data_IF_796679586790
#
_entry.id   IF_796679586790
#
_cell.length_a   1.000
_cell.length_b   1.000
_cell.length_c   1.000
_cell.angle_alpha   90.00
_cell.angle_beta   90.00
_cell.angle_gamma   90.00
#
_symmetry.space_group_name_H-M   'P 1'
#
loop_
_entity.id
_entity.type
_entity.pdbx_description
1 polymer ?
#
# COMPACT_ATOMS: atom_id res chain seq x y z
N UNK A 1 25.54 -58.34 10.12
CA UNK A 1 24.71 -57.78 9.25
C UNK A 1 24.44 -56.13 9.70
N UNK A 2 25.02 -55.34 8.54
CA UNK A 2 24.92 -53.87 9.46
C UNK A 2 23.65 -52.77 8.44
N UNK A 3 23.45 -52.33 9.58
CA UNK A 3 21.53 -51.30 8.73
C UNK A 3 22.52 -50.28 8.32
N UNK A 4 22.82 -49.90 7.15
CA UNK A 4 23.06 -48.19 6.81
C UNK A 4 22.03 -47.16 7.28
N UNK A 5 22.17 -46.43 8.06
CA UNK A 5 21.15 -45.34 8.41
C UNK A 5 21.72 -44.01 7.45
N UNK A 6 20.70 -43.96 6.42
CA UNK A 6 20.69 -42.68 5.86
C UNK A 6 20.25 -41.39 6.20
N UNK A 7 20.81 -40.68 6.56
CA UNK A 7 20.50 -39.13 6.99
C UNK A 7 20.04 -38.42 5.87
N UNK A 8 18.55 -38.49 5.64
CA UNK A 8 17.90 -37.15 4.79
C UNK A 8 18.44 -35.90 5.18
N UNK A 9 19.03 -34.65 5.00
CA UNK A 9 18.75 -33.69 4.53
C UNK A 9 18.02 -33.12 3.80
N UNK A 10 16.81 -32.17 4.36
CA UNK A 10 16.23 -31.47 4.09
C UNK A 10 16.28 -29.80 3.72
N UNK A 11 16.83 -29.77 2.39
CA UNK A 11 17.75 -28.37 2.20
C UNK A 11 16.01 -27.55 2.05
N UNK A 12 15.86 -26.62 3.72
CA UNK A 12 15.00 -25.69 3.31
C UNK A 12 15.55 -24.38 2.48
N UNK A 13 15.48 -24.14 1.30
CA UNK A 13 15.52 -23.14 0.84
C UNK A 13 14.78 -21.54 1.17
N UNK A 14 15.26 -20.67 2.40
CA UNK A 14 15.06 -19.33 1.82
C UNK A 14 14.75 -18.61 0.57
N UNK A 15 13.91 -18.53 0.54
CA UNK A 15 13.28 -17.42 -0.73
C UNK A 15 13.27 -16.34 -0.09
N UNK A 16 14.20 -15.18 -0.27
CA UNK A 16 13.98 -13.81 0.57
C UNK A 16 13.32 -13.37 -0.83
N UNK A 17 12.14 -12.44 -0.33
CA UNK A 17 11.52 -11.49 -0.94
C UNK A 17 12.30 -10.52 -1.55
N UNK A 18 11.87 -10.55 -2.74
CA UNK A 18 12.36 -9.91 -3.96
C UNK A 18 12.15 -8.69 -3.92
N UNK A 19 12.60 -7.80 -2.90
CA UNK A 19 12.35 -6.21 -3.04
C UNK A 19 12.51 -5.17 -4.60
N UNK A 20 11.93 -5.21 -4.60
CA UNK A 20 11.40 -4.05 -6.78
C UNK A 20 12.15 -2.58 -5.63
N UNK A 21 13.71 -2.32 -7.13
CA UNK A 21 13.53 -0.64 -6.67
C UNK A 21 12.24 0.26 -7.36
N UNK A 22 12.07 0.99 -6.09
CA UNK A 22 10.96 2.17 -6.54
C UNK A 22 10.89 2.73 -7.83
N UNK A 23 9.72 3.02 -8.49
CA UNK A 23 9.91 3.60 -9.82
C UNK A 23 9.28 4.55 -10.67
N UNK A 24 9.28 5.09 -11.17
CA UNK A 24 8.59 6.86 -11.47
C UNK A 24 7.54 6.81 -12.09
N UNK A 25 6.57 7.59 -11.65
CA UNK A 25 5.02 7.21 -12.75
C UNK A 25 5.20 7.57 -13.67
N UNK A 26 5.82 8.52 -14.16
CA UNK A 26 5.85 8.30 -15.71
C UNK A 26 6.41 7.31 -16.75
N UNK A 27 6.87 6.51 -16.07
CA UNK A 27 7.34 5.02 -16.60
C UNK A 27 6.10 4.27 -16.85
N UNK A 28 4.87 4.54 -16.19
CA UNK A 28 3.79 3.75 -16.20
C UNK A 28 4.33 2.39 -15.65
N UNK A 29 4.93 2.18 -14.55
CA UNK A 29 5.45 0.78 -14.22
C UNK A 29 4.45 -0.58 -13.86
N UNK A 30 4.16 -1.46 -13.91
CA UNK A 30 3.28 -2.54 -13.53
C UNK A 30 3.65 -3.55 -12.12
N UNK A 31 3.38 -3.36 -10.84
CA UNK A 31 4.30 -3.39 -9.75
C UNK A 31 3.59 -4.51 -9.76
N UNK A 32 3.64 -5.50 -8.73
CA UNK A 32 2.97 -6.25 -8.20
C UNK A 32 3.51 -7.20 -6.35
N UNK A 33 2.48 -7.15 -5.71
CA UNK A 33 2.96 -7.75 -4.43
C UNK A 33 1.44 -8.68 -3.73
N UNK A 34 1.86 -9.64 -3.13
CA UNK A 34 1.07 -10.33 -2.12
C UNK A 34 -0.53 -10.71 -2.74
N UNK A 35 -0.50 -11.06 -4.27
CA UNK A 35 -1.81 -11.40 -5.47
C UNK A 35 -2.68 -9.96 -5.85
N UNK A 36 -1.99 -8.43 -5.65
CA UNK A 36 -2.57 -7.45 -6.01
C UNK A 36 -1.44 -7.33 -7.37
N UNK A 37 -1.56 -6.73 -8.24
CA UNK A 37 -1.22 -5.87 -9.14
C UNK A 37 -1.54 -4.46 -9.36
N UNK A 38 -0.78 -3.73 -9.68
CA UNK A 38 -0.91 -2.07 -10.06
C UNK A 38 -0.38 -1.85 -11.07
N UNK A 39 -1.16 -1.29 -11.93
CA UNK A 39 -0.82 -1.02 -13.36
C UNK A 39 -1.79 0.44 -13.97
N UNK A 40 -1.25 1.11 -15.39
CA UNK A 40 -2.24 2.06 -15.70
C UNK A 40 -2.04 3.53 -14.96
N UNK A 41 -0.45 3.67 -14.34
CA UNK A 41 -0.65 5.04 -13.59
C UNK A 41 -0.32 6.06 -14.45
N UNK A 42 -1.59 7.11 -14.31
CA UNK A 42 -1.74 8.46 -14.55
C UNK A 42 -1.42 9.50 -14.06
N UNK A 43 -1.13 10.72 -14.01
CA UNK A 43 -0.87 11.80 -13.43
C UNK A 43 -0.50 12.93 -13.67
N UNK A 44 -1.71 14.02 -13.33
CA UNK A 44 -1.61 15.15 -13.64
C UNK A 44 -1.45 15.98 -12.08
N UNK A 45 -0.55 16.73 -12.41
CA UNK A 45 -0.23 18.25 -11.71
C UNK A 45 -1.04 19.67 -11.93
N UNK A 46 -1.52 20.23 -11.52
CA UNK A 46 -1.59 21.73 -11.17
C UNK A 46 -1.32 22.54 -10.00
N UNK A 47 -0.30 23.29 -10.37
CA UNK A 47 0.59 24.01 -8.94
C UNK A 47 0.21 25.86 -9.52
N UNK A 48 0.36 26.62 -8.28
CA UNK A 48 1.08 28.04 -8.25
C UNK A 48 1.59 28.68 -7.23
N UNK A 49 2.06 29.67 -7.19
CA UNK A 49 3.15 30.15 -6.64
C UNK A 49 4.66 29.88 -6.53
N UNK A 50 5.35 30.09 -5.93
CA UNK A 50 6.82 29.63 -5.90
C UNK A 50 7.03 28.73 -5.03
N UNK A 51 8.05 27.69 -5.52
CA UNK A 51 8.33 26.48 -4.67
C UNK A 51 7.77 25.56 -4.45
N UNK A 52 6.40 25.74 -5.09
CA UNK A 52 5.28 24.51 -5.10
C UNK A 52 6.20 23.10 -6.10
N UNK A 53 6.38 21.94 -4.98
CA UNK A 53 6.84 20.58 -5.83
C UNK A 53 5.57 19.33 -5.52
N UNK A 54 5.40 18.62 -6.42
CA UNK A 54 6.50 18.27 -7.47
C UNK A 54 5.93 19.31 -8.80
N UNK A 55 7.14 19.31 -9.84
CA UNK A 55 6.53 20.23 -10.76
C UNK A 55 6.62 19.22 -12.44
N UNK A 56 7.16 18.02 -11.75
CA UNK A 56 6.76 16.84 -13.09
C UNK A 56 6.62 15.29 -12.42
N UNK A 57 5.08 14.99 -13.11
CA UNK A 57 5.45 13.92 -12.66
C UNK A 57 6.54 12.23 -12.42
N UNK A 58 7.28 12.50 -13.05
CA UNK A 58 8.39 12.00 -12.87
C UNK A 58 9.54 11.89 -11.27
N UNK A 59 8.84 13.14 -10.56
CA UNK A 59 8.98 13.11 -9.44
C UNK A 59 8.53 12.50 -8.62
N UNK A 60 7.60 11.72 -8.84
CA UNK A 60 6.38 11.14 -8.14
C UNK A 60 6.92 9.30 -8.39
N UNK A 61 7.25 9.06 -7.48
CA UNK A 61 7.70 6.97 -7.47
C UNK A 61 6.74 6.85 -6.40
N UNK A 62 6.63 5.29 -7.42
CA UNK A 62 5.96 4.43 -6.67
C UNK A 62 6.48 3.26 -6.33
N UNK A 63 5.73 2.49 -5.27
CA UNK A 63 6.74 1.32 -4.59
C UNK A 63 5.72 0.40 -4.32
N UNK A 64 6.12 -1.12 -3.57
CA UNK A 64 5.44 -2.22 -3.36
C UNK A 64 5.59 -1.79 -2.15
N UNK A 65 4.85 -2.16 -0.92
CA UNK A 65 5.36 -2.66 0.53
C UNK A 65 4.67 -3.95 0.87
N UNK A 66 5.27 -4.27 2.50
CA UNK A 66 5.69 -5.47 2.41
C UNK A 66 3.61 -5.79 3.60
N UNK A 67 2.97 -5.33 3.76
CA UNK A 67 1.56 -5.56 3.74
C UNK A 67 1.12 -4.71 2.34
N UNK A 68 0.81 -5.83 1.82
CA UNK A 68 0.45 -5.69 0.49
C UNK A 68 -0.24 -4.46 0.12
N UNK A 69 0.08 -3.66 -0.60
CA UNK A 69 -0.43 -2.09 -0.59
C UNK A 69 0.93 -1.42 -1.52
N UNK A 70 0.63 0.12 -2.44
CA UNK A 70 1.63 1.00 -2.42
C UNK A 70 1.87 2.06 -1.82
N UNK A 71 2.86 2.31 -1.71
CA UNK A 71 3.75 3.68 -1.51
C UNK A 71 3.45 4.32 -2.59
N UNK A 72 3.69 5.24 -2.27
CA UNK A 72 3.48 6.73 -3.01
C UNK A 72 4.96 7.76 -2.30
N UNK A 73 5.48 8.08 -2.93
CA UNK A 73 6.82 9.24 -2.85
C UNK A 73 7.07 10.25 -3.23
N UNK A 74 7.65 11.40 -3.10
CA UNK A 74 7.32 12.63 -3.67
C UNK A 74 7.99 13.80 -2.51
N UNK A 75 8.36 14.99 -3.05
CA UNK A 75 7.87 16.21 -2.24
C UNK A 75 7.01 17.06 -2.42
N UNK A 76 5.74 16.66 -2.36
CA UNK A 76 5.13 17.20 -2.52
C UNK A 76 4.97 18.44 -1.15
N UNK A 77 4.76 19.50 -1.78
CA UNK A 77 5.14 21.10 -0.89
C UNK A 77 4.95 22.60 -1.34
N UNK A 78 4.28 23.03 -0.36
CA UNK A 78 3.81 24.37 -0.98
C UNK A 78 4.20 25.21 -0.21
N UNK A 79 5.38 26.23 -0.49
CA UNK A 79 5.78 27.51 0.07
C UNK A 79 4.45 28.55 0.60
N UNK A 80 4.36 29.62 1.14
CA UNK A 80 3.35 30.58 1.65
C UNK A 80 3.14 31.02 0.04
N UNK A 81 1.67 31.86 0.00
CA UNK A 81 0.89 32.05 -0.99
C UNK A 81 1.08 31.09 -2.27
N UNK A 82 1.70 29.78 -2.26
CA UNK A 82 1.69 28.77 -3.26
C UNK A 82 0.92 27.15 -2.74
N UNK A 83 0.79 26.70 -3.96
CA UNK A 83 -0.11 25.13 -3.94
C UNK A 83 -0.10 24.61 -4.57
N UNK A 84 0.20 23.04 -4.75
CA UNK A 84 0.59 22.08 -5.12
C UNK A 84 -0.62 21.14 -5.59
N UNK A 85 -1.44 20.79 -6.39
CA UNK A 85 -2.80 19.74 -6.35
C UNK A 85 -1.85 18.68 -7.52
N UNK A 86 -1.75 17.16 -7.18
CA UNK A 86 -1.68 16.42 -7.88
C UNK A 86 -3.06 15.35 -7.89
N UNK A 87 -3.16 14.54 -8.86
CA UNK A 87 -4.12 14.04 -9.48
C UNK A 87 -3.42 12.81 -9.64
N UNK A 88 -3.69 11.46 -8.93
CA UNK A 88 -3.15 10.28 -9.81
C UNK A 88 -4.30 9.00 -9.71
N UNK A 89 -3.99 8.54 -11.07
CA UNK A 89 -4.92 7.27 -11.02
C UNK A 89 -4.32 5.87 -11.59
N UNK A 90 -5.01 4.84 -10.58
CA UNK A 90 -4.27 3.85 -11.38
C UNK A 90 -5.28 2.43 -11.13
N UNK A 91 -5.01 1.67 -12.02
CA UNK A 91 -5.41 -0.20 -11.98
C UNK A 91 -4.64 -0.83 -11.11
N UNK A 92 -5.86 -1.28 -10.07
CA UNK A 92 -5.75 -2.20 -9.29
C UNK A 92 -6.21 -4.10 -9.61
N UNK A 93 -5.93 -4.76 -9.48
CA UNK A 93 -6.16 -6.02 -9.73
C UNK A 93 -5.60 -7.09 -9.09
N UNK A 94 -6.40 -8.31 -8.21
CA UNK A 94 -6.09 -8.86 -7.19
C UNK A 94 -6.83 -10.06 -7.36
N UNK A 95 -6.07 -11.30 -6.83
CA UNK A 95 -6.54 -12.94 -7.10
C UNK A 95 -7.79 -12.87 -6.11
N UNK A 96 -7.75 -12.22 -5.26
CA UNK A 96 -8.28 -12.37 -3.86
C UNK A 96 -9.52 -10.93 -4.08
N UNK A 97 -10.58 -10.90 -3.02
CA UNK A 97 -11.58 -9.71 -2.67
C UNK A 97 -11.08 -8.98 -1.82
N UNK A 98 -11.13 -7.58 -2.43
CA UNK A 98 -11.19 -6.65 -1.49
C UNK A 98 -12.34 -5.90 -0.90
N UNK A 99 -12.52 -5.34 0.15
CA UNK A 99 -13.12 -4.91 1.30
C UNK A 99 -12.90 -3.85 1.96
N UNK A 100 -11.67 -3.94 1.86
CA UNK A 100 -11.06 -2.15 2.75
C UNK A 100 -9.90 -1.91 1.98
N UNK A 101 -9.59 -0.93 2.15
CA UNK A 101 -8.76 -0.25 1.39
C UNK A 101 -8.17 0.95 2.51
N UNK A 102 -6.46 0.69 3.60
CA UNK A 102 -6.34 1.66 4.23
C UNK A 102 -5.01 2.36 3.57
N UNK A 103 -5.55 3.94 4.01
CA UNK A 103 -4.83 5.07 3.53
C UNK A 103 -4.20 5.70 4.59
N UNK A 104 -2.72 6.28 4.53
CA UNK A 104 -1.88 7.19 4.97
C UNK A 104 -1.43 7.53 4.69
N UNK A 105 -0.86 8.76 5.24
CA UNK A 105 0.35 9.86 4.67
C UNK A 105 0.87 10.43 5.93
N UNK A 106 1.91 11.02 5.94
CA UNK A 106 3.14 11.76 6.79
C UNK A 106 2.46 13.19 6.54
N UNK A 107 1.81 13.75 6.32
CA UNK A 107 1.43 15.05 6.35
C UNK A 107 1.75 16.06 7.21
N UNK A 108 2.43 17.73 7.09
CA UNK A 108 2.65 18.29 7.99
C UNK A 108 2.61 19.80 7.69
N UNK A 109 1.89 20.72 8.57
CA UNK A 109 2.01 22.11 7.75
C UNK A 109 2.49 23.22 9.29
N UNK A 110 2.89 24.33 8.84
CA UNK A 110 3.20 25.12 9.41
C UNK A 110 2.93 26.42 9.12
N UNK A 111 1.90 27.58 10.42
CA UNK A 111 1.63 28.61 9.67
C UNK A 111 -0.07 27.70 9.04
N UNK A 112 -0.19 29.27 8.53
CA UNK A 112 -2.43 28.79 7.80
C UNK A 112 -1.16 28.21 6.37
N UNK A 113 -2.17 26.69 6.46
CA UNK A 113 -1.79 25.79 5.46
C UNK A 113 -2.87 24.56 5.43
N UNK A 114 -2.99 24.00 4.59
CA UNK A 114 -3.11 22.64 4.63
C UNK A 114 -2.61 21.51 3.43
N UNK A 115 -2.83 20.46 4.26
CA UNK A 115 -2.06 19.09 3.80
C UNK A 115 -2.76 18.02 3.49
N UNK A 116 -3.50 17.37 2.24
CA UNK A 116 -4.57 16.85 2.54
C UNK A 116 -4.47 15.42 1.37
N UNK A 117 -4.61 14.27 1.55
CA UNK A 117 -5.28 13.23 0.52
C UNK A 117 -6.45 12.53 0.65
N UNK A 118 -7.08 12.71 -0.55
CA UNK A 118 -8.70 12.21 -0.89
C UNK A 118 -8.10 11.05 -1.63
N UNK A 119 -8.64 10.18 -1.39
CA UNK A 119 -8.77 8.90 -2.09
C UNK A 119 -10.34 8.34 -2.32
N UNK A 120 -10.31 7.90 -4.01
CA UNK A 120 -11.71 7.43 -4.72
C UNK A 120 -11.17 6.08 -5.38
N UNK A 121 -12.17 5.06 -4.76
CA UNK A 121 -12.07 3.51 -5.31
C UNK A 121 -13.33 3.25 -6.40
N UNK A 122 -12.98 3.04 -7.62
CA UNK A 122 -14.28 2.84 -8.11
C UNK A 122 -14.25 1.07 -8.97
N UNK A 123 -15.28 0.74 -8.77
CA UNK A 123 -15.11 -0.67 -9.73
C UNK A 123 -16.58 -0.47 -10.99
N UNK A 124 -15.46 -0.02 -12.50
CA UNK A 124 -15.83 0.45 -13.41
C UNK A 124 -15.98 1.88 -13.50
N UNK A 125 -17.14 2.64 -13.59
CA UNK A 125 -17.50 4.29 -13.44
C UNK A 125 -18.53 4.50 -11.82
N UNK A 126 -18.58 3.29 -11.32
CA UNK A 126 -19.21 3.38 -9.64
C UNK A 126 -18.41 3.39 -8.88
N UNK A 127 -18.56 4.51 -8.03
CA UNK A 127 -17.55 4.96 -6.78
C UNK A 127 -18.02 3.89 -5.55
N UNK A 128 -16.86 3.14 -5.00
CA UNK A 128 -17.27 2.08 -4.12
C UNK A 128 -16.52 2.19 -2.83
N UNK A 129 -15.82 3.09 -2.45
CA UNK A 129 -15.41 3.81 -1.25
C UNK A 129 -14.78 5.21 -1.39
N UNK A 130 -14.11 5.52 -0.40
CA UNK A 130 -13.45 7.35 -0.62
C UNK A 130 -13.03 7.61 1.38
N UNK A 131 -11.76 7.60 1.04
CA UNK A 131 -11.67 8.59 2.51
C UNK A 131 -10.45 9.70 1.77
N UNK A 132 -10.70 10.58 2.93
CA UNK A 132 -9.64 11.90 3.03
C UNK A 132 -8.79 11.93 4.55
N UNK A 133 -7.58 12.04 4.03
CA UNK A 133 -6.39 11.93 5.29
C UNK A 133 -6.10 13.29 5.35
N UNK A 134 -5.91 14.41 6.50
CA UNK A 134 -5.96 15.91 6.02
C UNK A 134 -4.86 16.45 7.38
N UNK A 135 -3.98 17.40 7.09
CA UNK A 135 -3.59 18.39 8.14
C UNK A 135 -3.50 19.88 8.37
N UNK A 136 -4.35 20.45 8.91
CA UNK A 136 -5.15 21.95 8.26
C UNK A 136 -4.32 22.35 9.48
N UNK A 137 -4.61 24.05 9.61
CA UNK A 137 -4.36 24.44 10.54
C UNK A 137 -5.70 24.98 10.98
N UNK A 138 -5.72 24.97 12.82
CA UNK A 138 -7.27 25.81 13.10
C UNK A 138 -6.31 27.43 13.50
N UNK A 139 -7.15 28.20 13.65
CA UNK A 139 -6.96 30.01 13.76
C UNK A 139 -5.98 29.79 14.82
N UNK A 140 -5.76 28.73 15.82
CA UNK A 140 -4.69 29.08 16.94
C UNK A 140 -3.70 27.84 16.97
N UNK A 141 -3.64 27.10 15.60
CA UNK A 141 -2.63 26.00 16.15
C UNK A 141 -3.03 25.16 14.71
N UNK A 142 -1.52 23.93 14.78
CA UNK A 142 -1.51 23.46 13.52
C UNK A 142 -2.46 21.97 14.21
N UNK A 143 -3.38 21.77 13.42
CA UNK A 143 -4.45 20.43 13.88
C UNK A 143 -3.83 19.57 13.02
N UNK A 144 -2.99 18.49 13.15
CA UNK A 144 -2.62 17.60 12.92
C UNK A 144 -2.74 16.58 13.78
N UNK A 145 -3.75 15.98 14.05
CA UNK A 145 -4.17 14.95 15.12
C UNK A 145 -3.60 13.51 14.22
N UNK A 146 -2.92 12.67 15.08
CA UNK A 146 -2.56 11.84 14.33
C UNK A 146 -3.43 10.64 13.75
N UNK A 147 -4.57 10.52 14.41
CA UNK A 147 -5.43 10.11 13.63
C UNK A 147 -6.23 10.28 12.58
N UNK A 148 -5.50 11.70 12.34
CA UNK A 148 -6.48 12.17 10.90
C UNK A 148 -5.40 11.75 9.83
N UNK A 149 -4.60 11.09 10.15
CA UNK A 149 -3.04 10.49 9.25
C UNK A 149 -3.53 9.34 8.57
N UNK A 150 -4.41 8.83 9.28
CA UNK A 150 -4.47 7.01 8.57
C UNK A 150 -6.15 7.15 8.67
N UNK A 151 -6.85 6.69 7.31
CA UNK A 151 -8.34 6.32 7.53
C UNK A 151 -8.51 4.90 6.60
N UNK A 152 -9.16 4.26 6.81
CA UNK A 152 -9.71 3.17 6.38
C UNK A 152 -11.20 3.13 5.54
N UNK A 153 -10.74 2.67 4.40
CA UNK A 153 -11.77 3.18 3.31
C UNK A 153 -12.70 1.41 3.39
N UNK A 154 -14.07 1.55 4.01
CA UNK A 154 -14.55 0.07 3.40
C UNK A 154 -15.69 0.49 2.24
N UNK A 155 -15.13 -0.71 1.69
CA UNK A 155 -16.07 -0.89 0.41
C UNK A 155 -17.41 -1.24 0.25
N UNK A 156 -18.10 -0.73 -0.74
CA UNK A 156 -19.59 -1.34 -0.45
C UNK A 156 -19.67 -2.80 -1.18
N UNK A 157 -18.81 -3.76 -1.20
CA UNK A 157 -18.70 -4.95 -1.76
C UNK A 157 -17.22 -5.59 -1.67
N UNK A 158 -17.08 -7.06 -2.24
CA UNK A 158 -15.78 -7.68 -2.68
C UNK A 158 -15.42 -7.45 -4.03
N UNK A 159 -14.64 -6.77 -4.35
CA UNK A 159 -13.74 -6.01 -5.70
C UNK A 159 -12.08 -7.12 -5.95
N UNK A 160 -12.47 -7.55 -7.02
CA UNK A 160 -11.06 -8.25 -7.21
C UNK A 160 -10.35 -7.25 -8.37
N UNK A 161 -10.87 -6.08 -8.73
CA UNK A 161 -10.64 -4.98 -9.81
C UNK A 161 -11.15 -3.73 -10.00
N UNK A 162 -10.21 -3.00 -9.69
CA UNK A 162 -10.58 -1.50 -8.91
C UNK A 162 -9.93 -0.23 -9.76
N UNK A 163 -10.28 0.50 -10.21
CA UNK A 163 -9.50 2.23 -10.29
C UNK A 163 -9.62 2.99 -9.13
N UNK A 164 -8.02 3.35 -9.06
CA UNK A 164 -7.90 4.23 -7.37
C UNK A 164 -7.68 5.46 -8.49
N UNK A 165 -8.53 6.53 -7.55
CA UNK A 165 -8.10 8.11 -8.14
C UNK A 165 -7.63 8.77 -6.71
N UNK A 166 -6.45 9.52 -6.27
CA UNK A 166 -6.33 10.15 -5.72
C UNK A 166 -5.99 11.45 -5.80
N UNK A 167 -6.05 12.17 -4.96
CA UNK A 167 -5.91 13.76 -4.97
C UNK A 167 -5.47 14.37 -4.33
N UNK A 168 -3.89 15.22 -4.28
CA UNK A 168 -3.17 14.94 -3.19
C UNK A 168 -2.77 16.81 -3.36
N UNK A 169 -3.44 16.91 -2.28
CA UNK A 169 -3.26 18.59 -2.09
C UNK A 169 -2.41 18.82 -1.27
N UNK A 170 -1.27 20.60 -1.96
CA UNK A 170 -0.58 20.96 -0.14
C UNK A 170 -1.16 22.44 -0.74
N UNK A 171 -1.18 23.36 0.24
CA UNK A 171 -1.77 24.79 -0.19
C UNK A 171 -0.79 25.13 1.16
N UNK A 172 -0.16 26.47 1.19
CA UNK A 172 0.31 27.27 1.88
C UNK A 172 -0.09 28.71 1.65
N UNK A 173 -1.16 29.45 2.70
CA UNK A 173 -1.04 30.40 2.34
C UNK A 173 0.01 31.78 3.19
N UNK A 174 -0.51 31.14 4.72
CA UNK A 174 0.34 32.19 5.47
C UNK A 174 1.71 31.32 6.62
N UNK A 175 1.55 30.50 5.59
CA UNK A 175 2.18 29.17 5.86
C UNK A 175 3.37 28.22 4.97
N UNK A 176 3.79 26.92 5.59
CA UNK A 176 4.25 26.35 4.42
C UNK A 176 3.49 24.63 4.85
N UNK A 177 3.17 23.89 3.53
CA UNK A 177 2.82 22.54 4.30
C UNK A 177 3.30 21.55 3.11
N UNK A 178 3.58 20.71 3.69
CA UNK A 178 4.35 18.99 2.94
C UNK A 178 3.52 18.15 2.83
N UNK A 179 3.91 17.17 2.55
CA UNK A 179 3.46 15.44 2.48
C UNK A 179 4.61 14.76 1.62
N UNK A 180 5.17 13.59 2.10
CA UNK A 180 6.47 13.22 1.12
C UNK A 180 6.06 11.44 1.41
N UNK A 181 5.31 10.86 2.34
CA UNK A 181 4.79 9.30 1.70
C UNK A 181 3.45 9.37 2.31
N UNK A 182 3.20 8.32 0.73
CA UNK A 182 1.56 8.28 1.15
C UNK A 182 1.26 6.47 0.90
N UNK A 183 1.27 5.81 2.17
CA UNK A 183 1.07 4.61 1.73
C UNK A 183 -0.76 4.23 2.24
N UNK A 184 -0.43 3.01 1.05
CA UNK A 184 -1.97 2.15 1.03
C UNK A 184 -1.65 0.82 0.93
N UNK A 185 -2.62 0.59 1.74
CA UNK A 185 -2.55 -0.94 2.34
C UNK A 185 -4.09 -1.72 1.42
N UNK A 186 -4.14 -2.97 1.28
CA UNK A 186 -5.75 -3.58 0.97
C UNK A 186 -5.14 -4.62 1.93
N UNK A 187 -6.34 -5.40 2.41
CA UNK A 187 -6.93 -6.22 3.20
C UNK A 187 -6.98 -7.75 1.89
N UNK A 188 -5.81 -8.11 2.42
CA UNK A 188 -5.17 -8.94 1.32
C UNK A 188 -5.40 -10.52 2.59
N UNK A 189 -5.18 -11.85 1.68
CA UNK A 189 -5.33 -13.05 2.77
C UNK A 189 -3.39 -13.13 3.55
N UNK A 190 -2.97 -13.04 4.64
CA UNK A 190 -1.59 -13.42 4.66
C UNK A 190 -1.72 -15.23 3.87
N UNK A 191 -0.40 -15.07 2.95
CA UNK A 191 -0.02 -16.15 1.84
C UNK A 191 0.38 -16.91 2.86
N UNK A 192 1.61 -16.36 3.60
CA UNK A 192 2.19 -17.05 4.90
C UNK A 192 1.25 -18.02 5.46
N UNK A 193 0.39 -17.55 6.38
CA UNK A 193 -0.64 -17.88 7.48
C UNK A 193 -1.11 -19.58 6.38
N UNK A 194 -1.46 -19.39 5.82
CA UNK A 194 -2.10 -20.44 4.54
C UNK A 194 -1.06 -21.27 4.57
N UNK A 195 -0.20 -21.26 4.00
CA UNK A 195 0.84 -21.79 3.61
C UNK A 195 1.78 -22.52 4.32
N UNK A 196 1.85 -21.89 6.03
CA UNK A 196 2.25 -22.80 7.34
C UNK A 196 1.35 -23.59 8.21
N UNK A 197 0.02 -23.51 7.65
CA UNK A 197 -1.02 -23.95 8.24
C UNK A 197 -1.09 -25.28 7.46
N UNK A 198 -1.07 -25.25 5.93
CA UNK A 198 -0.82 -26.60 5.18
C UNK A 198 -0.03 -27.30 5.41
N UNK A 199 1.63 -26.65 5.61
CA UNK A 199 2.93 -27.06 5.94
C UNK A 199 2.74 -28.38 7.13
N UNK A 200 1.77 -27.28 8.39
CA UNK A 200 1.63 -27.45 9.61
C UNK A 200 0.70 -28.93 9.69
N UNK A 201 -0.30 -29.00 8.96
CA UNK A 201 -1.20 -29.84 8.68
C UNK A 201 -0.72 -31.31 8.43
N UNK A 202 0.35 -31.20 7.06
CA UNK A 202 0.99 -32.32 6.49
C UNK A 202 2.32 -33.06 7.29
N UNK A 203 2.46 -32.04 7.75
CA UNK A 203 3.61 -32.59 9.15
C UNK A 203 3.36 -33.12 10.24
N UNK A 204 1.96 -33.15 10.65
CA UNK A 204 0.95 -33.42 11.92
C UNK A 204 0.43 -34.99 10.72
N UNK A 205 -0.10 -35.18 9.87
CA UNK A 205 -0.62 -35.93 9.24
C UNK A 205 0.85 -37.36 9.05
N UNK A 206 1.56 -37.10 8.56
CA UNK A 206 2.97 -37.69 8.09
C UNK A 206 3.82 -38.43 9.61
N UNK A 207 3.15 -37.48 10.71
CA UNK A 207 3.67 -38.08 12.33
C UNK A 207 2.44 -39.11 12.63
N UNK A 208 0.94 -38.61 12.24
CA UNK A 208 0.44 -39.91 12.39
C UNK A 208 0.54 -41.22 12.19
N UNK A 209 0.50 -41.27 10.63
CA UNK A 209 0.82 -42.35 9.64
C UNK A 209 1.91 -43.14 10.36
N UNK A 210 3.09 -42.53 10.62
CA UNK A 210 4.10 -43.43 11.11
C UNK A 210 4.37 -43.84 12.60
N UNK A 211 2.99 -43.41 13.37
CA UNK A 211 2.28 -43.89 14.68
C UNK A 211 1.50 -45.17 14.08
N UNK A 212 0.55 -45.24 13.32
CA UNK A 212 -0.30 -46.19 13.09
C UNK A 212 0.16 -47.08 12.09
N UNK A 213 1.20 -47.11 12.28
CA UNK A 213 2.15 -48.16 11.16
C UNK A 213 3.01 -48.94 12.17
N UNK A 214 3.14 -48.71 13.20
CA UNK A 214 3.91 -49.22 14.39
C UNK A 214 3.03 -50.05 14.93
N UNK A 215 1.87 -49.77 15.45
CA UNK A 215 0.42 -50.37 16.05
C UNK A 215 0.51 -51.81 15.56
N UNK A 216 0.04 -51.95 14.35
CA UNK A 216 -0.23 -52.75 13.30
C UNK A 216 0.80 -54.27 13.29
N UNK A 217 1.89 -54.41 13.95
CA UNK A 217 2.90 -55.33 14.75
C UNK A 217 2.62 -55.99 16.13
N UNK A 218 1.62 -55.64 16.49
CA UNK A 218 1.46 -56.87 17.54
C UNK A 218 0.49 -57.82 17.05
#
# INVERSE_FOLDING_TARGET
MQIKKSLLFAAVAFLAPVVLPAATISSNPTLSVGGLTFSNFGCSISKGGVFATPDMCNQINVNTIPNPGLEITSGFFAAPLSFDDVALTYHLSSTFDIHEVGLSFNGSIFGLAISSVTESVYSGNTLVGMATVSCGSALLGADCDLDDLADNITLNGDYTNLTVKKDIQTTGVLGTAEASIIDQTFNAPEPSSMALMGLGLLGAAGVLRRRVSKGAKA
#
